data_IF_008732352247
#
_entry.id   IF_008732352247
#
_cell.length_a   1.000
_cell.length_b   1.000
_cell.length_c   1.000
_cell.angle_alpha   90.00
_cell.angle_beta   90.00
_cell.angle_gamma   90.00
#
_symmetry.space_group_name_H-M   'P 1'
#
loop_
_entity.id
_entity.type
_entity.pdbx_description
1 polymer ?
#
# COMPACT_ATOMS: atom_id res chain seq x y z
N UNK A 1 -4.94 1.14 -13.61
CA UNK A 1 -4.80 0.98 -12.23
C UNK A 1 -3.52 1.77 -12.24
N UNK A 2 -4.01 2.67 -10.60
CA UNK A 2 -2.75 3.47 -9.96
C UNK A 2 -2.27 2.72 -8.32
N UNK A 3 -0.98 2.49 -8.29
CA UNK A 3 -0.81 1.77 -7.07
C UNK A 3 -1.11 2.80 -6.03
N UNK A 4 -2.04 2.33 -4.63
CA UNK A 4 -2.45 3.46 -3.84
C UNK A 4 -1.64 3.09 -2.14
N UNK A 5 -0.93 3.88 -1.35
CA UNK A 5 -0.33 3.20 -0.52
C UNK A 5 -0.95 4.93 0.48
N UNK A 6 -1.28 4.20 1.82
CA UNK A 6 -1.54 4.96 2.80
C UNK A 6 -1.08 4.93 4.10
N UNK A 7 -0.90 6.34 4.56
CA UNK A 7 0.31 6.15 5.95
C UNK A 7 -1.46 6.87 6.89
N UNK A 8 -1.62 6.26 8.15
CA UNK A 8 -2.22 6.64 9.29
C UNK A 8 -1.47 7.08 10.63
N UNK A 9 -1.95 8.25 10.73
CA UNK A 9 -0.93 8.41 11.83
C UNK A 9 -1.53 8.45 13.28
N UNK A 10 -1.88 7.10 13.79
CA UNK A 10 -2.24 6.56 14.46
C UNK A 10 -1.24 5.62 15.18
N UNK A 11 -1.30 5.97 16.87
CA UNK A 11 -0.13 4.68 17.90
C UNK A 11 -0.60 3.44 17.36
N UNK A 12 -0.11 2.69 16.95
CA UNK A 12 -0.03 1.50 16.92
C UNK A 12 0.05 0.56 18.76
N UNK A 13 -0.38 0.06 18.88
CA UNK A 13 -0.20 -0.85 20.54
C UNK A 13 0.23 -1.84 20.60
N UNK A 14 1.20 -2.14 20.89
CA UNK A 14 2.00 -3.46 21.04
C UNK A 14 1.41 -4.40 22.57
N UNK A 15 0.78 -5.52 21.40
CA UNK A 15 0.87 -6.21 22.50
C UNK A 15 1.38 -7.66 22.44
N UNK A 16 1.85 -8.16 23.78
CA UNK A 16 2.86 -9.49 23.81
C UNK A 16 1.66 -10.56 24.57
N UNK A 17 1.13 -11.24 23.61
CA UNK A 17 0.81 -12.52 24.47
C UNK A 17 1.78 -13.92 24.58
N UNK A 18 1.65 -14.28 26.15
CA UNK A 18 2.55 -15.44 26.58
C UNK A 18 1.92 -16.58 26.20
N UNK A 19 2.64 -17.71 25.44
CA UNK A 19 2.17 -18.76 25.03
C UNK A 19 2.91 -19.74 25.91
N UNK A 20 2.61 -21.44 26.10
CA UNK A 20 3.51 -22.33 26.01
C UNK A 20 4.36 -22.86 25.13
N UNK A 21 4.28 -21.89 24.19
CA UNK A 21 5.43 -21.96 23.12
C UNK A 21 6.26 -20.80 23.16
N UNK A 22 5.75 -20.30 23.81
CA UNK A 22 6.87 -18.42 24.02
C UNK A 22 5.92 -17.04 23.69
N UNK A 23 6.59 -16.13 23.54
CA UNK A 23 6.42 -14.97 23.59
C UNK A 23 5.46 -14.52 21.95
N UNK A 24 4.61 -14.47 21.85
CA UNK A 24 3.82 -13.79 20.75
C UNK A 24 3.74 -12.46 20.29
N UNK A 25 4.22 -11.69 19.95
CA UNK A 25 4.13 -10.39 19.11
C UNK A 25 2.93 -10.31 19.07
N UNK A 26 1.89 -9.17 18.92
CA UNK A 26 1.43 -8.75 18.03
C UNK A 26 1.25 -6.73 17.83
N UNK A 27 0.79 -6.71 17.11
CA UNK A 27 0.67 -5.15 16.87
C UNK A 27 -1.17 -4.84 16.58
N UNK A 28 -1.61 -3.93 17.11
CA UNK A 28 -3.24 -3.28 17.19
C UNK A 28 -3.28 -2.18 17.02
N UNK A 29 -4.64 -1.62 16.08
CA UNK A 29 -4.52 -0.55 16.10
C UNK A 29 -5.16 0.35 15.16
N UNK A 30 -5.68 1.88 14.58
CA UNK A 30 -6.18 1.98 13.32
C UNK A 30 -5.13 1.44 12.18
N UNK A 31 -5.71 0.73 11.35
CA UNK A 31 -4.83 0.44 9.96
C UNK A 31 -5.43 1.11 8.89
N UNK A 32 -6.61 1.81 8.32
CA UNK A 32 -7.22 2.58 7.54
C UNK A 32 -8.21 3.39 8.02
N UNK A 33 -8.15 4.35 7.20
CA UNK A 33 -9.41 5.39 7.94
C UNK A 33 -10.61 5.35 6.36
N UNK A 34 -11.91 5.63 6.62
CA UNK A 34 -12.82 6.06 5.49
C UNK A 34 -13.23 7.82 5.61
N UNK A 35 -13.75 8.75 4.94
CA UNK A 35 -14.01 9.82 5.10
C UNK A 35 -13.64 10.58 5.33
N UNK A 36 -11.94 10.64 5.36
CA UNK A 36 -10.75 11.70 6.04
C UNK A 36 -9.78 11.72 5.29
N UNK A 37 -9.85 12.79 4.87
CA UNK A 37 -8.50 13.26 3.73
C UNK A 37 -6.80 12.87 5.05
N UNK A 38 -5.98 11.94 3.91
CA UNK A 38 -4.96 11.69 4.49
C UNK A 38 -3.92 12.58 4.12
N UNK A 39 -2.77 12.32 4.53
CA UNK A 39 -1.20 13.15 4.51
C UNK A 39 -1.59 13.17 2.65
N UNK A 40 -1.65 11.92 2.00
CA UNK A 40 -1.64 11.94 0.17
C UNK A 40 -2.57 12.87 0.16
N UNK A 41 -3.61 13.65 0.67
CA UNK A 41 -4.51 14.37 -0.22
C UNK A 41 -5.76 12.92 -0.37
N UNK A 42 -5.73 12.14 -0.58
CA UNK A 42 -6.62 11.08 -0.61
C UNK A 42 -7.83 10.71 0.27
N UNK A 43 -9.19 10.61 -0.34
CA UNK A 43 -10.28 10.05 0.57
C UNK A 43 -10.39 9.06 -0.28
N UNK A 44 -11.32 8.27 0.96
CA UNK A 44 -11.53 6.62 0.89
C UNK A 44 -13.36 6.71 1.14
N UNK A 45 -14.17 6.69 0.44
CA UNK A 45 -15.82 7.15 1.10
C UNK A 45 -15.69 5.19 1.07
N UNK A 46 -16.53 5.36 2.34
CA UNK A 46 -16.85 4.56 3.39
C UNK A 46 -17.34 3.29 2.89
N UNK A 47 -17.85 3.55 1.84
CA UNK A 47 -18.44 1.94 0.92
C UNK A 47 -17.41 1.51 0.49
N UNK A 48 -16.60 2.18 -0.03
CA UNK A 48 -15.68 1.28 -1.21
C UNK A 48 -14.76 0.86 -0.05
N UNK A 49 -14.23 1.59 0.84
CA UNK A 49 -13.09 0.61 2.13
C UNK A 49 -13.84 -0.59 2.62
N UNK A 50 -14.98 -0.74 3.03
CA UNK A 50 -15.84 -1.83 3.51
C UNK A 50 -15.48 -2.84 2.46
N UNK A 51 -16.24 -2.43 0.74
CA UNK A 51 -16.16 -3.29 0.34
C UNK A 51 -14.56 -3.94 -0.32
N UNK A 52 -13.47 -2.99 -0.10
CA UNK A 52 -12.15 -3.36 -0.10
C UNK A 52 -11.68 -4.70 0.91
N UNK A 53 -11.92 -3.61 2.44
CA UNK A 53 -11.56 -4.41 3.17
C UNK A 53 -12.51 -6.13 3.60
N UNK A 54 -13.96 -5.86 2.95
CA UNK A 54 -14.54 -7.21 3.24
C UNK A 54 -13.97 -8.44 2.12
N UNK A 55 -13.49 -7.88 1.17
CA UNK A 55 -12.82 -8.78 0.16
C UNK A 55 -12.00 -9.12 0.43
N UNK A 56 -11.09 -8.20 1.05
CA UNK A 56 -9.79 -8.90 1.60
C UNK A 56 -9.71 -9.83 2.56
N UNK A 57 -10.41 -9.49 3.62
CA UNK A 57 -10.54 -10.23 4.73
C UNK A 57 -11.08 -11.69 4.47
N UNK A 58 -12.11 -11.68 3.25
CA UNK A 58 -12.41 -12.80 3.07
C UNK A 58 -11.79 -13.80 2.19
N UNK A 59 -10.76 -13.28 1.36
CA UNK A 59 -9.68 -13.40 0.06
C UNK A 59 -8.60 -14.05 1.05
N UNK A 60 -8.09 -13.39 1.87
CA UNK A 60 -6.87 -13.23 2.52
C UNK A 60 -6.47 -14.00 3.83
N UNK A 61 -6.93 -12.51 4.56
CA UNK A 61 -7.41 -12.97 6.75
C UNK A 61 -8.06 -14.68 7.01
N UNK A 62 -8.95 -14.67 6.31
CA UNK A 62 -9.85 -15.70 6.59
C UNK A 62 -8.75 -17.16 6.10
N UNK A 63 -8.34 -17.14 4.85
CA UNK A 63 -7.35 -18.17 4.71
C UNK A 63 -6.05 -18.35 4.70
N UNK A 64 -5.35 -17.50 5.95
CA UNK A 64 -3.80 -17.42 6.74
C UNK A 64 -3.23 -16.50 5.96
N UNK A 65 -3.60 -15.73 4.59
CA UNK A 65 -2.69 -15.50 3.63
C UNK A 65 -2.84 -13.41 3.59
N UNK A 66 -2.98 -13.42 4.18
CA UNK A 66 -3.14 -11.65 4.30
C UNK A 66 -1.73 -11.44 5.58
N UNK A 67 -0.56 -11.21 4.57
CA UNK A 67 0.74 -11.11 5.24
C UNK A 67 1.32 -9.43 4.70
N UNK A 68 2.13 -8.66 5.25
CA UNK A 68 2.86 -7.42 4.98
C UNK A 68 4.52 -7.80 5.46
N UNK A 69 4.42 -6.53 4.65
CA UNK A 69 6.16 -6.08 4.48
C UNK A 69 6.79 -5.13 5.66
N UNK A 70 7.62 -5.12 6.00
CA UNK A 70 8.91 -4.00 6.42
C UNK A 70 9.08 -3.08 5.92
N UNK A 71 8.55 -2.39 5.97
CA UNK A 71 8.91 -1.07 4.34
C UNK A 71 7.76 -1.06 3.48
N UNK A 72 7.54 -0.57 2.79
CA UNK A 72 6.78 -0.65 1.10
C UNK A 72 8.06 -0.64 0.04
N UNK A 73 7.09 -1.90 -0.48
CA UNK A 73 8.52 -1.99 -1.63
C UNK A 73 7.41 -1.40 -2.94
N UNK A 74 8.27 -1.31 -4.23
CA UNK A 74 8.37 -0.65 -5.44
C UNK A 74 7.00 -1.22 -5.96
N UNK A 75 6.32 -2.49 -5.54
CA UNK A 75 5.36 -2.66 -6.46
C UNK A 75 3.90 -3.17 -5.71
N UNK A 76 3.06 -3.66 -6.22
CA UNK A 76 1.94 -4.14 -5.43
C UNK A 76 1.90 -5.34 -4.63
N UNK A 77 2.96 -6.19 -5.64
CA UNK A 77 3.35 -7.50 -4.61
C UNK A 77 3.76 -8.00 -3.65
N UNK A 78 3.36 -8.31 -2.67
CA UNK A 78 3.91 -8.91 -1.15
C UNK A 78 5.53 -9.90 -1.97
N UNK A 79 6.39 -8.88 -1.96
CA UNK A 79 7.70 -9.98 -1.13
C UNK A 79 7.93 -10.91 -0.29
N UNK A 80 7.70 -11.87 -0.63
CA UNK A 80 7.72 -13.35 0.68
C UNK A 80 9.52 -12.99 1.44
N UNK A 81 10.43 -13.01 1.12
CA UNK A 81 11.59 -12.51 1.22
C UNK A 81 11.72 -11.42 2.21
N UNK A 82 10.49 -10.21 2.49
CA UNK A 82 10.53 -9.30 3.30
C UNK A 82 9.55 -8.93 4.27
N UNK A 83 8.55 -10.24 3.99
CA UNK A 83 7.33 -10.18 5.41
C UNK A 83 8.10 -10.28 6.60
N UNK A 84 7.06 -9.24 6.90
CA UNK A 84 7.20 -8.89 8.55
C UNK A 84 6.36 -9.57 9.07
N UNK A 85 5.32 -9.76 9.21
CA UNK A 85 4.12 -9.80 10.08
C UNK A 85 2.47 -10.30 8.92
N UNK A 86 2.20 -11.02 9.86
CA UNK A 86 0.68 -11.53 9.28
C UNK A 86 -0.80 -11.19 9.94
N UNK A 87 -1.73 -10.41 8.92
CA UNK A 87 -2.87 -10.11 9.74
C UNK A 87 -3.63 -11.11 10.00
N UNK A 88 -4.13 -10.49 11.27
CA UNK A 88 -4.80 -11.90 11.88
C UNK A 88 -6.34 -11.11 12.02
N UNK A 89 -7.13 -9.69 11.63
CA UNK A 89 -8.00 -9.16 11.96
C UNK A 89 -7.78 -7.95 11.35
N UNK A 90 -9.17 -7.58 10.55
CA UNK A 90 -9.59 -6.51 10.44
C UNK A 90 -10.85 -6.25 10.48
N UNK A 91 -11.54 -5.36 10.72
CA UNK A 91 -12.93 -4.77 11.16
C UNK A 91 -13.25 -3.50 11.10
N UNK A 92 -14.35 -3.12 10.72
CA UNK A 92 -14.71 -1.79 11.07
C UNK A 92 -15.12 -1.26 12.27
N UNK A 93 -14.96 0.28 13.06
CA UNK A 93 -15.59 0.86 14.03
C UNK A 93 -16.05 1.93 13.67
N UNK A 94 -16.94 2.59 13.62
CA UNK A 94 -17.17 3.67 12.53
C UNK A 94 -16.58 3.76 11.48
N UNK A 95 -15.64 4.83 11.54
CA UNK A 95 -14.74 5.52 9.51
C UNK A 95 -13.54 4.60 10.08
N UNK A 96 -13.52 3.91 11.23
CA UNK A 96 -11.97 3.55 11.28
C UNK A 96 -11.70 1.91 10.92
N UNK A 97 -10.73 1.42 10.32
CA UNK A 97 -10.17 0.35 10.21
C UNK A 97 -9.95 -0.30 11.15
N UNK A 98 -10.02 -1.23 12.39
CA UNK A 98 -8.98 -1.74 13.52
C UNK A 98 -8.58 -2.94 13.30
N UNK A 99 -7.34 -3.01 12.77
CA UNK A 99 -6.59 -4.10 12.31
C UNK A 99 -5.43 -4.64 13.55
N UNK A 100 -5.48 -6.12 13.92
CA UNK A 100 -4.79 -6.91 14.47
C UNK A 100 -3.62 -7.38 13.40
N UNK A 101 -2.08 -8.08 13.99
CA UNK A 101 -1.39 -8.41 13.20
C UNK A 101 -0.58 -9.22 13.96
N UNK A 102 0.04 -10.65 13.83
CA UNK A 102 1.13 -10.76 14.35
C UNK A 102 2.21 -11.10 13.46
N UNK A 103 3.54 -10.37 14.54
CA UNK A 103 4.80 -10.38 14.16
C UNK A 103 5.57 -11.48 13.47
N UNK A 104 5.74 -11.97 12.78
CA UNK A 104 6.29 -13.24 12.26
C UNK A 104 7.74 -13.60 12.57
N UNK A 105 8.35 -14.24 12.65
CA UNK A 105 9.75 -15.61 13.22
C UNK A 105 10.56 -15.50 11.89
N UNK A 106 10.30 -14.12 10.78
CA UNK A 106 11.03 -13.90 9.45
C UNK A 106 12.00 -13.40 9.84
N UNK A 107 12.89 -13.18 9.24
CA UNK A 107 14.37 -11.79 9.34
C UNK A 107 13.87 -10.96 9.38
N UNK A 108 12.61 -10.07 8.46
CA UNK A 108 12.06 -8.80 9.12
C UNK A 108 11.08 -8.58 9.74
N UNK A 109 10.77 -9.88 10.49
CA UNK A 109 9.69 -9.76 11.45
C UNK A 109 10.62 -9.56 12.88
N UNK A 110 11.66 -10.36 12.61
CA UNK A 110 12.91 -10.25 13.94
C UNK A 110 13.23 -8.87 14.37
N UNK A 111 13.51 -8.14 12.98
CA UNK A 111 13.84 -6.53 12.83
C UNK A 111 12.89 -5.73 13.42
N UNK A 112 11.50 -5.72 13.34
CA UNK A 112 10.32 -5.44 13.86
C UNK A 112 10.18 -5.45 15.23
N UNK A 113 10.29 -6.74 15.86
CA UNK A 113 10.52 -7.44 17.30
C UNK A 113 11.69 -6.37 17.53
N UNK A 114 12.77 -6.35 17.43
CA UNK A 114 13.89 -5.56 17.91
C UNK A 114 14.01 -4.25 18.25
N UNK A 115 12.98 -3.72 16.71
CA UNK A 115 12.98 -2.22 17.04
C UNK A 115 11.59 -1.82 18.12
N UNK A 116 10.39 -2.67 18.32
CA UNK A 116 9.66 -2.09 19.10
C UNK A 116 10.41 -2.36 20.66
N UNK A 117 10.73 -3.78 20.69
CA UNK A 117 12.08 -3.58 22.16
C UNK A 117 12.29 -2.70 22.73
N UNK A 118 13.33 -1.93 21.57
CA UNK A 118 13.72 -0.80 21.83
C UNK A 118 13.31 0.49 21.83
N UNK A 119 11.60 0.45 21.44
CA UNK A 119 10.46 1.49 22.16
C UNK A 119 10.62 2.11 20.72
N UNK A 120 11.40 1.71 19.42
CA UNK A 120 10.87 2.67 18.20
C UNK A 120 8.98 2.63 17.66
N UNK A 121 9.05 3.53 17.92
CA UNK A 121 7.36 3.96 16.97
C UNK A 121 7.27 3.12 15.68
N UNK A 122 6.55 2.72 15.34
CA UNK A 122 6.14 2.13 14.15
C UNK A 122 4.63 2.27 13.87
N UNK A 123 4.26 2.56 12.49
CA UNK A 123 3.08 2.91 11.81
C UNK A 123 2.95 1.79 11.04
N UNK A 124 1.44 1.70 10.31
CA UNK A 124 1.28 0.87 9.66
C UNK A 124 0.47 1.87 7.88
N UNK A 125 0.59 1.05 7.19
CA UNK A 125 0.28 1.87 5.74
C UNK A 125 -0.13 0.63 4.79
N UNK A 126 -1.82 1.19 4.46
CA UNK A 126 -2.38 0.32 3.33
C UNK A 126 -1.65 0.31 2.18
N UNK A 127 -1.29 -0.43 1.19
CA UNK A 127 -0.78 -0.82 -0.15
C UNK A 127 -2.65 -1.31 -1.05
N UNK A 128 -2.22 -0.77 -2.20
CA UNK A 128 -3.77 -1.46 -2.93
C UNK A 128 -3.33 -0.93 -4.40
N UNK A 129 -4.56 -1.17 -5.37
CA UNK A 129 -4.68 -0.45 -6.58
C UNK A 129 -6.14 -0.33 -6.88
N UNK A 130 -6.16 0.56 -7.83
CA UNK A 130 -7.22 1.68 -8.04
C UNK A 130 -7.12 3.07 -8.65
N UNK A 131 -8.33 3.14 -9.14
CA UNK A 131 -8.40 4.96 -9.82
C UNK A 131 -8.41 5.63 -8.97
N UNK A 132 -8.16 6.94 -9.30
CA UNK A 132 -8.26 7.88 -8.19
C UNK A 132 -8.68 9.19 -9.33
N UNK A 133 -10.29 10.06 -8.44
CA UNK A 133 -10.48 11.19 -9.22
C UNK A 133 -10.18 12.13 -8.40
N UNK A 134 -9.83 13.30 -9.05
CA UNK A 134 -9.42 14.56 -8.65
C UNK A 134 -10.65 15.44 -8.27
N UNK A 135 -11.09 15.56 -7.36
CA UNK A 135 -12.13 16.87 -6.78
C UNK A 135 -11.68 17.93 -6.26
N UNK A 136 -12.24 18.65 -5.80
CA UNK A 136 -11.99 20.35 -5.22
C UNK A 136 -10.99 20.07 -4.01
N UNK A 137 -11.80 18.99 -2.96
CA UNK A 137 -11.18 19.12 -1.76
C UNK A 137 -10.58 17.99 -1.61
N UNK A 138 -9.55 16.76 -2.67
CA UNK A 138 -8.93 16.12 -2.35
C UNK A 138 -9.17 14.78 -3.51
N UNK A 139 -8.25 14.24 -3.68
CA UNK A 139 -8.29 12.85 -4.34
C UNK A 139 -9.42 11.43 -3.89
N UNK A 140 -10.33 11.35 -4.76
CA UNK A 140 -11.19 10.39 -4.48
C UNK A 140 -10.89 9.06 -4.49
N UNK A 141 -10.47 8.23 -3.88
CA UNK A 141 -10.46 6.53 -4.14
C UNK A 141 -11.45 6.19 -5.03
N UNK A 142 -11.18 5.38 -5.93
CA UNK A 142 -12.81 4.85 -7.14
C UNK A 142 -12.93 3.58 -6.32
N UNK A 143 -14.57 2.86 -6.95
CA UNK A 143 -15.21 1.75 -6.45
C UNK A 143 -14.12 0.09 -6.83
N UNK A 144 -12.87 0.68 -7.96
CA UNK A 144 -12.27 -0.31 -8.54
C UNK A 144 -10.93 -0.51 -7.39
N UNK A 145 -10.93 0.04 -6.62
CA UNK A 145 -9.81 -0.07 -5.42
C UNK A 145 -10.16 -1.71 -4.71
N UNK A 146 -8.33 -2.13 -4.75
CA UNK A 146 -8.50 -3.32 -4.50
C UNK A 146 -6.86 -3.64 -3.10
N UNK A 147 -7.48 -3.87 -2.30
CA UNK A 147 -6.31 -3.68 -0.95
C UNK A 147 -5.73 -4.96 -1.26
N UNK A 148 -4.18 -5.08 -1.44
CA UNK A 148 -3.47 -5.70 -1.65
C UNK A 148 -2.29 -6.38 -0.04
N UNK A 149 -1.96 -5.01 0.45
CA UNK A 149 -1.18 -5.37 1.69
C UNK A 149 -2.05 -4.58 2.93
N UNK A 150 -1.19 -4.14 4.21
CA UNK A 150 -0.58 -3.58 5.16
C UNK A 150 0.44 -3.42 5.42
N UNK A 151 1.33 -2.61 5.17
CA UNK A 151 3.03 -2.79 5.77
C UNK A 151 2.94 -2.16 7.05
N UNK A 152 4.35 -2.56 7.56
CA UNK A 152 4.59 -1.83 8.64
C UNK A 152 6.05 -0.95 8.35
N UNK A 153 5.58 0.41 8.73
CA UNK A 153 6.38 1.46 8.58
C UNK A 153 7.17 2.16 9.48
N UNK A 154 7.80 3.00 9.30
CA UNK A 154 8.30 3.85 10.19
C UNK A 154 7.11 5.20 10.80
N UNK A 155 7.50 5.75 11.88
CA UNK A 155 6.66 6.87 11.98
C UNK A 155 7.10 7.72 11.55
N UNK A 156 6.10 8.90 10.35
CA UNK A 156 6.42 9.63 9.83
C UNK A 156 6.66 11.29 10.30
N UNK A 157 6.99 11.05 11.69
CA UNK A 157 7.74 12.42 11.84
C UNK A 157 9.04 12.79 11.01
N UNK A 158 8.84 12.30 9.72
CA UNK A 158 9.95 12.61 9.17
C UNK A 158 8.90 12.75 7.54
N UNK A 159 8.06 13.49 7.27
CA UNK A 159 7.41 13.55 6.43
C UNK A 159 7.98 13.64 4.79
N UNK A 160 9.02 14.26 4.44
CA UNK A 160 9.89 14.07 3.20
C UNK A 160 10.29 12.68 3.08
N UNK A 161 10.70 11.47 3.96
CA UNK A 161 11.33 10.54 3.43
C UNK A 161 10.29 9.69 2.95
N UNK A 162 9.13 9.68 3.08
CA UNK A 162 8.33 8.32 2.24
C UNK A 162 7.70 8.72 1.24
N UNK A 163 7.68 10.42 0.55
CA UNK A 163 7.36 10.92 -0.66
C UNK A 163 7.84 10.62 -2.13
N UNK A 164 9.34 10.18 -1.71
CA UNK A 164 9.88 9.91 -2.74
C UNK A 164 10.21 8.74 -3.50
N UNK A 165 9.61 7.34 -2.95
CA UNK A 165 9.85 5.92 -3.20
C UNK A 165 8.74 5.21 -4.06
N UNK A 166 7.65 5.98 -3.78
CA UNK A 166 6.61 4.97 -4.49
C UNK A 166 6.00 5.69 -5.82
N UNK A 167 6.16 4.34 -6.88
CA UNK A 167 5.54 4.62 -8.22
C UNK A 167 4.28 4.74 -8.55
N UNK A 168 3.57 6.17 -7.89
CA UNK A 168 2.89 6.90 -7.57
C UNK A 168 2.71 7.18 -8.84
N UNK A 169 3.21 7.22 -9.87
CA UNK A 169 3.16 7.49 -11.45
C UNK A 169 3.00 6.64 -12.90
N UNK A 170 2.74 5.46 -11.96
CA UNK A 170 3.26 4.35 -12.83
C UNK A 170 0.96 3.21 -13.18
N UNK A 171 1.16 3.26 -14.08
CA UNK A 171 -0.31 2.41 -14.37
C UNK A 171 0.26 0.92 -14.29
N UNK A 172 -0.20 0.23 -13.55
CA UNK A 172 -0.27 -1.47 -13.56
C UNK A 172 -1.29 -1.98 -14.22
N UNK A 173 -0.73 -3.29 -15.32
CA UNK A 173 -1.53 -4.32 -15.83
C UNK A 173 -1.33 -5.30 -15.67
N UNK A 174 -2.45 -6.21 -15.69
CA UNK A 174 -2.26 -7.37 -15.64
C UNK A 174 -1.50 -7.97 -16.85
N UNK A 175 -0.85 -9.03 -16.94
CA UNK A 175 -0.08 -9.63 -17.79
C UNK A 175 0.00 -11.07 -17.63
N UNK A 176 -0.76 -11.70 -18.24
CA UNK A 176 -0.35 -13.20 -17.86
C UNK A 176 -0.80 -13.83 -16.50
N UNK A 177 -1.38 -13.20 -15.35
CA UNK A 177 -1.31 -13.53 -14.37
C UNK A 177 -0.38 -12.82 -13.33
N UNK A 178 0.40 -11.86 -13.87
CA UNK A 178 1.75 -10.55 -13.48
C UNK A 178 1.33 -9.42 -13.66
N UNK A 179 1.50 -8.31 -12.35
CA UNK A 179 1.06 -6.98 -12.38
C UNK A 179 2.87 -6.77 -13.14
N UNK A 180 2.56 -5.94 -13.96
CA UNK A 180 3.49 -4.98 -14.45
C UNK A 180 3.15 -3.54 -14.56
N UNK A 181 4.14 -2.90 -14.31
CA UNK A 181 3.86 -1.24 -14.52
C UNK A 181 4.54 -0.94 -15.78
N UNK A 182 3.38 -0.30 -16.46
CA UNK A 182 2.70 0.83 -17.09
C UNK A 182 3.67 2.31 -17.33
N UNK A 183 4.94 2.50 -18.39
CA UNK A 183 5.22 3.63 -18.53
C UNK A 183 4.94 4.68 -19.06
N UNK A 184 3.54 4.99 -18.80
CA UNK A 184 2.82 5.67 -19.46
C UNK A 184 2.90 7.12 -19.26
N UNK A 185 3.17 7.22 -18.04
CA UNK A 185 3.20 8.72 -17.35
C UNK A 185 4.77 9.19 -17.88
N UNK A 186 5.42 8.11 -17.56
CA UNK A 186 7.23 8.73 -17.94
C UNK A 186 7.44 9.17 -19.81
N UNK A 187 6.38 8.43 -20.64
CA UNK A 187 6.13 8.61 -21.73
C UNK A 187 5.53 9.97 -22.18
N UNK A 188 4.48 9.87 -21.28
CA UNK A 188 3.62 11.89 -21.48
C UNK A 188 4.42 12.50 -20.48
N UNK A 189 5.13 12.91 -20.22
CA UNK A 189 6.06 13.49 -19.09
C UNK A 189 7.16 13.91 -20.47
N UNK A 190 8.10 12.58 -20.62
CA UNK A 190 8.59 12.79 -21.80
C UNK A 190 8.43 13.78 -22.96
N UNK A 191 6.92 13.38 -23.41
CA UNK A 191 6.44 14.37 -24.74
C UNK A 191 6.18 15.27 -24.28
N UNK A 192 5.27 15.45 -23.06
CA UNK A 192 5.16 17.30 -23.00
C UNK A 192 6.17 18.03 -22.63
N UNK A 193 7.52 17.52 -22.18
CA UNK A 193 8.79 18.26 -22.05
C UNK A 193 9.59 18.56 -23.63
N UNK A 194 9.53 17.96 -23.94
CA UNK A 194 10.05 17.46 -25.60
C UNK A 194 9.96 18.51 -26.35
N UNK A 195 10.76 19.39 -26.86
CA UNK A 195 11.05 20.78 -27.76
C UNK A 195 10.35 20.38 -28.95
N UNK A 196 9.55 20.97 -29.73
CA UNK A 196 8.72 20.64 -30.79
C UNK A 196 9.43 19.91 -32.09
N UNK A 197 10.79 20.20 -32.50
CA UNK A 197 10.94 19.72 -33.39
C UNK A 197 11.62 17.87 -32.86
N UNK A 198 11.09 17.60 -31.71
CA UNK A 198 11.99 16.28 -31.16
C UNK A 198 10.37 15.57 -30.97
N UNK A 199 9.25 16.50 -31.17
CA UNK A 199 7.79 15.76 -30.77
C UNK A 199 7.47 14.08 -31.63
N UNK A 200 7.43 14.21 -33.35
CA UNK A 200 7.35 13.66 -33.75
C UNK A 200 8.24 12.08 -33.78
N UNK A 201 9.49 12.00 -33.62
CA UNK A 201 10.01 11.12 -33.76
C UNK A 201 9.80 10.22 -32.08
N UNK A 202 9.22 11.00 -31.23
CA UNK A 202 9.18 10.58 -29.31
C UNK A 202 7.35 10.48 -29.57
N UNK A 203 6.72 10.47 -30.33
CA UNK A 203 5.46 9.89 -30.64
C UNK A 203 5.47 8.49 -31.58
N UNK A 204 6.40 8.73 -32.36
CA UNK A 204 6.57 7.75 -33.42
C UNK A 204 7.16 6.19 -32.19
N UNK A 205 8.06 6.48 -31.74
CA UNK A 205 8.75 5.72 -30.99
C UNK A 205 7.91 5.31 -29.62
N UNK A 206 6.85 6.29 -29.24
CA UNK A 206 5.80 5.76 -28.03
C UNK A 206 4.90 4.86 -28.58
N UNK A 207 4.42 5.07 -29.73
CA UNK A 207 3.30 4.47 -30.52
C UNK A 207 4.08 2.84 -30.95
N UNK A 208 5.08 2.59 -31.29
CA UNK A 208 6.06 1.49 -31.08
C UNK A 208 6.12 0.42 -29.94
N UNK A 209 6.92 1.50 -29.28
CA UNK A 209 6.90 0.76 -27.70
C UNK A 209 5.36 0.33 -27.04
N UNK A 210 4.19 1.14 -27.61
CA UNK A 210 2.27 0.03 -27.02
C UNK A 210 2.59 -0.63 -27.94
N UNK A 211 2.36 -0.77 -29.31
CA UNK A 211 2.34 -1.81 -30.38
C UNK A 211 3.44 -2.97 -30.07
N UNK A 212 4.72 -3.05 -29.57
CA UNK A 212 4.70 -4.03 -29.60
C UNK A 212 4.81 -4.83 -28.21
N UNK A 213 3.33 -4.53 -27.57
CA UNK A 213 3.17 -4.96 -26.08
C UNK A 213 1.88 -5.62 -26.30
N UNK A 214 1.37 -4.99 -27.26
CA UNK A 214 -0.13 -5.57 -27.74
C UNK A 214 0.60 -7.27 -28.20
#
# INVERSE_FOLDING_TARGET
MKLISEYVDNRLDVIVEKTDKGKNLFIEGVFMQAEKKNRNGRIYEKKILEKAVSKYVKEQVSQGRAVGELNHPEGPTVNLDKVSHKITNLEFQGNDVIGKASILKTPMGQIVEGLLEGGVKLGVSSRGMGTLENRRDGAYVRDDFMLASVDIVQDPSAPSAFVNGIMEGVDWIWDNGILKPQEIELIETEIKRAPAKALPELEIKAFKNFLSRL
#
